data_IF_555530721902
#
_entry.id   IF_555530721902
#
_cell.length_a   1.000
_cell.length_b   1.000
_cell.length_c   1.000
_cell.angle_alpha   90.00
_cell.angle_beta   90.00
_cell.angle_gamma   90.00
#
_symmetry.space_group_name_H-M   'P 1'
#
loop_
_entity.id
_entity.type
_entity.pdbx_description
1 polymer ?
#
# COMPACT_ATOMS: atom_id res chain seq x y z
N UNK A 1 -4.45 1.76 12.68
CA UNK A 1 -5.05 1.08 11.69
C UNK A 1 -3.66 0.39 10.70
N UNK A 2 -3.67 -0.52 10.31
CA UNK A 2 -2.90 -1.25 9.33
C UNK A 2 -2.86 -0.51 7.98
N UNK A 3 -1.38 0.14 7.96
CA UNK A 3 -0.71 0.91 6.62
C UNK A 3 -0.14 -0.26 5.95
N UNK A 4 -0.10 0.28 4.55
CA UNK A 4 0.91 -0.49 3.47
C UNK A 4 1.54 0.26 3.06
N UNK A 5 3.20 0.29 2.85
CA UNK A 5 3.59 0.71 2.27
C UNK A 5 3.92 -0.06 0.60
N UNK A 6 4.06 0.76 -0.67
CA UNK A 6 4.55 0.45 -1.55
C UNK A 6 6.22 0.24 -1.50
N UNK A 7 6.75 -0.31 -2.97
CA UNK A 7 8.22 -0.45 -3.14
C UNK A 7 8.86 0.85 -2.86
N UNK A 8 8.03 2.08 -3.54
CA UNK A 8 9.08 2.96 -3.68
C UNK A 8 8.98 4.07 -2.14
N UNK A 9 7.73 3.77 -1.43
CA UNK A 9 7.45 4.83 -0.32
C UNK A 9 8.92 4.62 0.45
N UNK A 10 9.51 6.14 1.09
CA UNK A 10 10.57 5.51 1.87
C UNK A 10 10.65 5.27 3.14
N UNK A 11 11.16 4.08 3.57
CA UNK A 11 10.58 3.66 4.66
C UNK A 11 10.82 4.08 6.18
N UNK A 12 11.67 5.17 6.06
CA UNK A 12 11.88 6.36 7.34
C UNK A 12 10.58 6.83 7.60
N UNK A 13 9.52 7.08 6.69
CA UNK A 13 8.44 7.89 6.49
C UNK A 13 7.12 7.01 8.09
N UNK A 14 7.29 5.88 8.17
CA UNK A 14 6.89 5.24 8.52
C UNK A 14 7.25 5.47 10.71
N UNK A 15 8.07 6.02 10.99
CA UNK A 15 8.04 7.29 12.49
C UNK A 15 7.29 8.27 12.53
N UNK A 16 6.51 8.78 10.97
CA UNK A 16 5.65 9.62 11.27
C UNK A 16 3.98 9.14 12.07
N UNK A 17 3.83 7.75 11.49
CA UNK A 17 2.74 6.98 11.49
C UNK A 17 2.80 5.95 13.15
N UNK A 18 3.04 6.40 14.20
CA UNK A 18 3.42 5.38 15.40
C UNK A 18 2.52 4.96 16.09
N UNK A 19 1.25 5.29 15.77
CA UNK A 19 0.24 5.07 16.18
C UNK A 19 -1.09 3.93 15.42
N UNK A 20 0.53 3.54 14.46
CA UNK A 20 -0.29 2.81 13.05
C UNK A 20 0.67 1.14 12.86
N UNK A 21 -0.09 0.54 12.47
CA UNK A 21 1.14 -0.81 12.33
C UNK A 21 1.46 -0.85 11.16
N UNK A 22 2.31 -0.22 10.56
CA UNK A 22 3.42 -0.13 9.49
C UNK A 22 4.07 -1.21 8.60
N UNK A 23 3.21 -1.78 7.07
CA UNK A 23 4.64 -2.47 6.78
C UNK A 23 5.02 -2.02 5.45
N UNK A 24 5.74 -2.91 5.12
CA UNK A 24 6.38 -2.48 3.34
C UNK A 24 6.12 -3.53 3.02
N UNK A 25 5.65 -3.28 1.61
CA UNK A 25 5.66 -4.72 0.81
C UNK A 25 6.75 -5.21 0.29
N UNK A 26 7.80 -4.93 0.52
CA UNK A 26 9.02 -6.20 1.00
C UNK A 26 9.25 -7.00 2.05
N UNK A 27 8.90 -6.05 3.45
CA UNK A 27 8.69 -7.24 4.20
C UNK A 27 7.78 -7.98 4.03
N UNK A 28 6.94 -7.59 3.42
CA UNK A 28 5.61 -8.92 3.03
C UNK A 28 5.89 -9.72 2.18
N UNK A 29 6.83 -10.13 1.57
CA UNK A 29 7.73 -10.54 0.13
C UNK A 29 6.81 -10.52 -0.97
N UNK A 30 6.55 -9.24 -0.80
CA UNK A 30 5.33 -8.59 -2.04
C UNK A 30 6.10 -7.70 -2.93
N UNK A 31 7.59 -7.67 -3.13
CA UNK A 31 8.55 -7.37 -4.49
C UNK A 31 7.76 -7.40 -5.29
N UNK A 32 7.33 -8.25 -5.78
CA UNK A 32 7.52 -8.45 -7.34
C UNK A 32 6.27 -8.68 -8.13
N UNK A 33 4.75 -8.20 -6.59
CA UNK A 33 3.58 -8.49 -7.02
C UNK A 33 3.29 -6.69 -8.51
N UNK A 34 2.37 -7.32 -8.85
CA UNK A 34 1.79 -5.80 -9.94
C UNK A 34 1.03 -4.86 -9.01
N UNK A 35 0.88 -3.98 -9.18
CA UNK A 35 0.31 -3.22 -8.23
C UNK A 35 -1.42 -3.35 -8.05
N UNK A 36 -2.06 -3.83 -9.32
CA UNK A 36 -3.27 -4.05 -8.44
C UNK A 36 -3.42 -5.30 -8.25
N UNK A 37 -2.64 -6.46 -8.27
CA UNK A 37 -2.18 -7.20 -7.35
C UNK A 37 -1.66 -7.16 -6.17
N UNK A 38 -1.15 -5.77 -5.47
CA UNK A 38 -0.70 -5.47 -4.22
C UNK A 38 -1.80 -4.88 -3.56
N UNK A 39 -2.68 -3.78 -4.30
CA UNK A 39 -3.93 -3.54 -3.83
C UNK A 39 -4.89 -4.50 -3.35
N UNK A 40 -5.49 -5.46 -4.03
CA UNK A 40 -6.04 -6.53 -4.05
C UNK A 40 -5.35 -7.53 -2.16
N UNK A 41 -4.45 -7.81 -2.43
CA UNK A 41 -3.38 -8.73 -1.14
C UNK A 41 -3.60 -7.49 -0.16
N UNK A 42 -3.46 -6.48 -0.36
CA UNK A 42 -3.68 -5.40 0.93
C UNK A 42 -5.06 -5.47 1.36
N UNK A 43 -6.07 -5.37 0.57
CA UNK A 43 -7.15 -5.47 1.11
C UNK A 43 -7.84 -6.61 1.71
N UNK A 44 -7.42 -8.05 1.09
CA UNK A 44 -7.75 -9.30 1.77
C UNK A 44 -6.80 -9.68 2.95
N UNK A 45 -5.70 -9.22 3.09
CA UNK A 45 -4.99 -9.19 4.26
C UNK A 45 -5.73 -7.74 5.53
N UNK A 46 -6.56 -7.33 5.07
CA UNK A 46 -6.91 -5.89 6.04
C UNK A 46 -6.66 -5.28 6.45
N UNK A 47 -5.70 -4.48 4.96
CA UNK A 47 -5.01 -3.38 5.18
C UNK A 47 -6.10 -2.31 4.97
N UNK A 48 -6.11 -0.91 5.36
CA UNK A 48 -7.01 0.02 5.36
C UNK A 48 -6.56 1.24 4.67
N UNK A 49 -4.99 1.36 4.43
CA UNK A 49 -4.21 2.47 3.86
C UNK A 49 -3.25 1.55 2.72
N UNK A 50 -2.97 1.83 1.55
CA UNK A 50 -1.83 2.02 0.97
C UNK A 50 -1.48 2.84 0.45
N UNK A 51 0.21 3.52 0.79
CA UNK A 51 0.61 4.50 0.90
C UNK A 51 1.74 4.23 -0.28
N UNK A 52 1.97 5.01 -1.47
CA UNK A 52 2.48 4.60 -2.85
C UNK A 52 2.87 5.93 -3.36
N UNK A 53 4.06 6.17 -3.97
CA UNK A 53 4.85 6.67 -4.80
C UNK A 53 4.50 6.59 -6.02
N UNK A 54 3.65 6.00 -6.69
CA UNK A 54 3.18 5.69 -8.09
C UNK A 54 1.86 7.09 -8.41
N UNK A 55 2.43 7.86 -9.07
CA UNK A 55 1.24 8.49 -9.19
C UNK A 55 0.43 8.46 -10.24
N UNK A 56 0.89 7.45 -11.48
CA UNK A 56 0.13 6.46 -12.52
C UNK A 56 -1.01 6.33 -11.83
N UNK A 57 -0.96 5.48 -10.51
CA UNK A 57 -1.93 4.28 -10.60
C UNK A 57 -3.45 4.33 -11.11
N UNK A 58 -3.62 5.20 -10.40
CA UNK A 58 -5.07 5.99 -10.77
C UNK A 58 -5.31 5.89 -12.56
N UNK A 59 -4.32 6.09 -13.48
CA UNK A 59 -4.59 5.74 -14.43
C UNK A 59 -4.07 3.78 -15.46
N UNK A 60 -3.77 3.70 -14.49
CA UNK A 60 -3.52 1.65 -14.99
C UNK A 60 -4.37 1.34 -13.83
N UNK A 61 -5.37 1.53 -12.68
CA UNK A 61 -6.12 0.70 -12.04
C UNK A 61 -7.10 1.35 -12.06
N UNK A 62 -8.53 0.36 -11.93
CA UNK A 62 -9.87 1.34 -11.57
C UNK A 62 -9.89 1.20 -9.65
N UNK A 63 -9.80 2.66 -9.50
CA UNK A 63 -10.16 2.91 -7.56
C UNK A 63 -10.86 2.84 -6.99
N UNK A 64 -12.25 2.85 -7.92
CA UNK A 64 -13.54 3.44 -7.36
C UNK A 64 -14.10 2.37 -6.83
N UNK A 65 -13.97 1.13 -7.32
CA UNK A 65 -14.35 -0.11 -6.60
C UNK A 65 -13.43 -0.75 -5.37
N UNK A 66 -12.49 0.39 -4.82
CA UNK A 66 -11.16 -0.36 -3.58
C UNK A 66 -12.01 0.02 -2.31
N UNK A 67 -11.80 -0.79 -1.82
CA UNK A 67 -12.16 -0.25 0.24
C UNK A 67 -11.01 -0.12 0.86
N UNK A 68 -9.74 0.11 0.43
CA UNK A 68 -8.45 0.58 0.73
C UNK A 68 -8.32 2.21 0.18
N UNK A 69 -7.69 2.54 1.01
CA UNK A 69 -7.68 3.88 0.70
C UNK A 69 -6.23 4.05 0.02
N UNK A 70 -6.25 5.21 -0.58
CA UNK A 70 -4.58 4.91 -1.38
C UNK A 70 -4.11 6.37 -1.49
N UNK A 71 -3.26 6.51 -0.76
CA UNK A 71 -2.41 7.75 -0.56
C UNK A 71 -1.19 8.14 -1.71
#
# INVERSE_FOLDING_TARGET
MRILFDQGTPFPLRRALNDHVVATAYELGWSTVTNGDLIRLAEQEGYELLITTDTNLRYQQNLQSRSIAIL
#
